data_IF_486910223507
#
_entry.id   IF_486910223507
#
_cell.length_a   1.000
_cell.length_b   1.000
_cell.length_c   1.000
_cell.angle_alpha   90.00
_cell.angle_beta   90.00
_cell.angle_gamma   90.00
#
_symmetry.space_group_name_H-M   'P 1'
#
loop_
_entity.id
_entity.type
_entity.pdbx_description
1 polymer ?
#
# COMPACT_ATOMS: atom_id res chain seq x y z
N UNK A 1 15.87 -17.32 -20.46
CA UNK A 1 15.15 -16.66 -19.26
C UNK A 1 15.44 -16.49 -18.22
N UNK A 2 16.62 -15.63 -17.58
CA UNK A 2 17.36 -15.88 -16.32
C UNK A 2 16.37 -15.04 -15.41
N UNK A 3 15.73 -15.53 -14.37
CA UNK A 3 15.24 -14.78 -13.21
C UNK A 3 15.68 -14.57 -12.08
N UNK A 4 15.89 -12.72 -11.79
CA UNK A 4 17.00 -12.12 -11.01
C UNK A 4 15.94 -11.03 -10.86
N UNK A 5 16.61 -10.84 -9.56
CA UNK A 5 15.77 -9.70 -8.28
C UNK A 5 16.25 -8.74 -7.79
N UNK A 6 16.12 -7.65 -8.06
CA UNK A 6 16.96 -6.49 -7.62
C UNK A 6 16.57 -6.26 -5.94
N UNK A 7 17.15 -6.42 -4.92
CA UNK A 7 16.48 -6.15 -3.77
C UNK A 7 15.64 -4.47 -3.60
N UNK A 8 16.58 -3.57 -4.48
CA UNK A 8 16.54 -2.29 -4.37
C UNK A 8 14.99 -2.12 -5.19
N UNK A 9 15.10 -2.62 -6.38
CA UNK A 9 13.65 -2.18 -7.36
C UNK A 9 12.49 -2.47 -6.32
N UNK A 10 12.56 -3.88 -5.77
CA UNK A 10 11.66 -4.27 -4.89
C UNK A 10 11.21 -2.60 -4.01
N UNK A 11 12.17 -2.35 -3.17
CA UNK A 11 12.00 -1.71 -1.87
C UNK A 11 11.44 -0.01 -2.82
N UNK A 12 11.97 0.33 -4.20
CA UNK A 12 11.88 1.02 -4.52
C UNK A 12 10.19 1.59 -5.35
N UNK A 13 9.47 -0.13 -5.66
CA UNK A 13 8.50 -0.04 -5.44
C UNK A 13 7.75 0.01 -4.61
N UNK A 14 7.93 -0.79 -3.36
CA UNK A 14 7.38 -0.67 -2.14
C UNK A 14 6.87 0.97 -1.70
N UNK A 15 8.35 1.55 -1.59
CA UNK A 15 7.98 3.04 -1.34
C UNK A 15 7.16 4.09 -2.49
N UNK A 16 6.97 3.57 -3.65
CA UNK A 16 5.75 4.20 -4.41
C UNK A 16 4.53 3.63 -3.94
N UNK A 17 4.17 2.64 -3.61
CA UNK A 17 3.16 1.53 -3.28
C UNK A 17 2.74 2.43 -1.92
N UNK A 18 3.50 2.17 -1.07
CA UNK A 18 3.76 3.53 0.16
C UNK A 18 2.66 4.87 0.27
N UNK A 19 3.41 5.26 -0.65
CA UNK A 19 2.58 6.87 -1.36
C UNK A 19 1.21 6.25 -1.45
N UNK A 20 1.43 5.97 -2.24
CA UNK A 20 -0.51 5.66 -2.70
C UNK A 20 -1.07 5.38 -1.70
N UNK A 21 -0.59 4.79 -0.66
CA UNK A 21 -1.14 4.11 0.55
C UNK A 21 -2.27 5.23 1.62
N UNK A 22 -0.66 6.52 1.10
CA UNK A 22 -1.12 7.55 2.09
C UNK A 22 -1.66 8.59 0.94
N UNK A 23 -1.94 8.60 0.24
CA UNK A 23 -2.68 9.44 -0.72
C UNK A 23 -4.37 8.75 -0.46
N UNK A 24 -4.32 8.05 -0.62
CA UNK A 24 -5.78 7.35 -0.11
C UNK A 24 -6.02 7.64 1.52
N UNK A 25 -5.32 7.53 2.58
CA UNK A 25 -5.54 8.22 3.65
C UNK A 25 -6.26 9.41 3.53
N UNK A 26 -5.29 10.35 3.15
CA UNK A 26 -5.60 11.79 2.79
C UNK A 26 -6.83 11.75 2.27
N UNK A 27 -7.00 11.05 1.19
CA UNK A 27 -8.45 11.35 0.57
C UNK A 27 -9.62 10.72 1.22
N UNK A 28 -9.41 9.80 2.66
CA UNK A 28 -10.61 9.44 3.24
C UNK A 28 -10.70 10.64 4.35
N UNK A 29 -9.64 11.10 4.67
CA UNK A 29 -10.30 12.23 5.77
C UNK A 29 -10.21 13.72 5.10
N UNK A 30 -10.71 13.52 3.80
CA UNK A 30 -11.18 14.45 3.00
C UNK A 30 -12.49 14.27 3.00
N UNK A 31 -12.27 13.70 2.11
CA UNK A 31 -14.41 12.89 2.52
C UNK A 31 -14.60 12.64 3.47
N UNK A 32 -14.02 11.97 4.50
CA UNK A 32 -14.73 12.40 6.28
C UNK A 32 -14.72 13.63 7.04
N UNK A 33 -14.05 14.82 6.26
CA UNK A 33 -14.35 16.05 6.80
C UNK A 33 -15.33 17.08 5.74
N UNK A 34 -15.58 16.46 4.72
CA UNK A 34 -16.04 17.78 3.46
C UNK A 34 -17.38 16.70 2.73
N UNK A 35 -17.69 15.48 3.25
CA UNK A 35 -18.70 14.65 2.26
C UNK A 35 -20.02 14.15 3.08
N UNK A 36 -19.77 15.39 4.58
CA UNK A 36 -21.40 15.50 5.21
C UNK A 36 -22.21 16.35 4.91
N UNK A 37 -23.10 15.72 3.99
CA UNK A 37 -24.20 16.86 3.95
C UNK A 37 -25.17 16.75 4.93
N UNK A 38 -24.98 17.95 5.96
CA UNK A 38 -26.34 17.74 7.36
C UNK A 38 -27.28 17.30 7.24
N UNK A 39 -28.18 17.24 8.35
CA UNK A 39 -29.28 16.72 8.87
C UNK A 39 -30.57 17.95 8.54
N UNK A 40 -30.49 18.20 6.31
CA UNK A 40 -31.82 18.99 5.89
C UNK A 40 -32.99 18.18 6.70
N UNK A 41 -33.56 19.14 7.66
CA UNK A 41 -34.97 18.90 7.70
C UNK A 41 -36.04 18.81 7.11
N UNK A 42 -36.03 19.26 6.05
CA UNK A 42 -37.28 19.88 4.81
C UNK A 42 -37.43 18.31 3.97
N UNK A 43 -38.77 17.78 3.78
CA UNK A 43 -39.30 17.19 3.08
C UNK A 43 -39.32 17.38 1.23
N UNK A 44 -39.07 16.43 0.32
CA UNK A 44 -38.50 16.68 -0.60
C UNK A 44 -37.68 16.29 -1.87
N UNK A 45 -37.17 17.05 -2.74
CA UNK A 45 -36.49 16.88 -3.62
C UNK A 45 -34.68 16.88 -2.93
N UNK A 46 -34.60 17.87 -2.02
CA UNK A 46 -33.64 17.57 -1.13
C UNK A 46 -33.33 16.61 0.03
N UNK A 47 -33.95 16.39 0.01
CA UNK A 47 -34.04 15.16 1.45
C UNK A 47 -33.36 13.69 0.29
N UNK A 48 -34.27 13.46 -0.61
CA UNK A 48 -33.69 12.24 -2.10
C UNK A 48 -32.45 12.63 -2.06
N UNK A 49 -32.30 14.05 -2.75
CA UNK A 49 -30.83 13.84 -2.91
C UNK A 49 -29.46 14.18 -1.70
N UNK A 50 -29.75 14.24 -0.70
CA UNK A 50 -29.25 14.14 0.56
C UNK A 50 -28.68 12.58 0.74
N UNK A 51 -30.14 11.81 0.53
CA UNK A 51 -29.89 10.27 1.07
C UNK A 51 -28.84 9.80 -0.12
N UNK A 52 -29.27 10.35 -1.50
CA UNK A 52 -28.39 9.84 -2.43
C UNK A 52 -26.56 10.12 -2.46
N UNK A 53 -26.62 11.39 -2.01
CA UNK A 53 -24.78 11.79 -1.72
C UNK A 53 -24.28 11.03 -0.41
N UNK A 54 -24.82 10.56 1.08
CA UNK A 54 -24.91 9.74 1.83
C UNK A 54 -24.37 8.63 1.10
N UNK A 55 -25.22 7.81 0.75
CA UNK A 55 -24.83 7.06 0.05
C UNK A 55 -23.74 6.27 -1.15
N UNK A 56 -23.47 7.54 -1.93
CA UNK A 56 -21.99 7.89 -2.78
C UNK A 56 -21.18 8.00 -1.58
N UNK A 57 -21.24 8.80 -0.90
CA UNK A 57 -20.39 8.52 0.01
C UNK A 57 -19.73 8.13 0.94
N UNK A 58 -20.60 6.66 1.22
CA UNK A 58 -20.10 5.71 2.10
C UNK A 58 -19.55 4.46 1.40
N UNK A 59 -20.05 4.48 -0.27
CA UNK A 59 -19.35 3.86 -1.54
C UNK A 59 -17.73 3.91 -1.22
N UNK A 60 -17.85 5.75 -1.43
CA UNK A 60 -16.14 6.05 -1.71
C UNK A 60 -15.48 5.70 -0.51
N UNK A 61 -15.95 5.68 0.65
CA UNK A 61 -15.26 5.23 2.12
C UNK A 61 -15.09 4.08 2.04
N UNK A 62 -16.10 3.10 1.61
CA UNK A 62 -15.70 1.92 1.09
C UNK A 62 -14.44 1.43 0.46
N UNK A 63 -14.23 2.11 -0.68
CA UNK A 63 -13.14 1.80 -1.89
C UNK A 63 -12.19 2.43 -1.30
N UNK A 64 -12.16 3.29 -0.58
CA UNK A 64 -10.63 3.83 -0.02
C UNK A 64 -10.47 3.15 0.80
N UNK A 65 -10.99 2.59 1.68
CA UNK A 65 -10.87 1.65 2.89
C UNK A 65 -10.44 0.17 2.24
N UNK A 66 -10.63 -0.07 1.36
CA UNK A 66 -9.94 -1.40 0.88
C UNK A 66 -8.62 -0.84 0.00
N UNK A 67 -8.44 -0.11 -0.67
CA UNK A 67 -7.76 0.41 -1.04
C UNK A 67 -6.07 0.38 -0.22
N UNK A 68 -6.75 1.46 0.91
CA UNK A 68 -5.27 1.61 2.48
C UNK A 68 -5.10 -0.14 2.36
N UNK A 69 -5.95 -0.14 2.84
CA UNK A 69 -5.52 -1.93 3.20
C UNK A 69 -4.71 -2.97 2.37
N UNK A 70 -5.19 -2.88 1.09
CA UNK A 70 -4.52 -3.29 0.03
C UNK A 70 -2.77 -2.51 -0.06
N UNK A 71 -2.83 -1.37 -0.31
CA UNK A 71 -1.72 -1.02 -0.45
C UNK A 71 -0.63 -1.00 0.75
N UNK A 72 -1.17 -0.85 1.90
CA UNK A 72 -0.67 -0.40 2.96
C UNK A 72 0.02 -2.69 3.30
N UNK A 73 -0.72 -3.56 3.01
CA UNK A 73 -0.36 -4.85 2.90
C UNK A 73 0.59 -5.19 1.91
N UNK A 74 0.51 -4.48 0.27
CA UNK A 74 1.08 -4.73 -0.90
C UNK A 74 2.84 -3.94 -0.28
N UNK A 75 2.82 -2.81 0.23
CA UNK A 75 3.86 -2.16 0.53
C UNK A 75 4.75 -3.24 1.60
N UNK A 76 4.00 -3.40 2.67
CA UNK A 76 5.00 -4.53 3.59
C UNK A 76 5.57 -5.68 2.79
N UNK A 77 4.63 -6.15 1.85
CA UNK A 77 5.01 -7.70 1.48
C UNK A 77 6.23 -7.24 0.68
N UNK A 78 6.11 -5.90 -0.30
CA UNK A 78 7.59 -5.89 -0.84
C UNK A 78 9.10 -5.77 -0.52
N UNK A 79 8.58 -5.03 0.73
CA UNK A 79 9.50 -4.94 1.78
C UNK A 79 10.42 -6.29 1.98
N UNK A 80 9.05 -6.75 2.75
CA UNK A 80 9.58 -8.48 3.30
C UNK A 80 10.34 -9.32 2.56
N UNK A 81 9.50 -9.21 0.76
CA UNK A 81 10.35 -9.76 0.08
C UNK A 81 11.98 -9.53 -0.65
N UNK A 82 12.23 -7.64 -0.69
CA UNK A 82 13.33 -7.13 -0.28
C UNK A 82 14.21 -8.09 0.56
N UNK A 83 14.15 -7.53 1.44
CA UNK A 83 14.47 -8.74 2.55
C UNK A 83 15.00 -9.76 2.93
N UNK A 84 14.36 -10.93 2.01
CA UNK A 84 14.10 -12.21 1.93
C UNK A 84 15.45 -12.59 0.89
N UNK A 85 15.29 -11.89 -0.20
CA UNK A 85 16.05 -11.70 -1.19
C UNK A 85 17.85 -11.29 -0.57
N UNK A 86 17.54 -10.37 -0.07
CA UNK A 86 19.26 -9.85 0.65
C UNK A 86 19.86 -10.78 1.65
N UNK A 87 18.97 -11.72 2.65
CA UNK A 87 19.36 -12.49 3.17
C UNK A 87 19.83 -13.31 2.98
N UNK A 88 18.74 -13.88 1.92
CA UNK A 88 19.21 -15.23 1.03
C UNK A 88 20.09 -15.07 -0.05
N UNK A 89 20.83 -14.37 -0.88
CA UNK A 89 21.99 -13.60 -1.17
C UNK A 89 23.00 -13.64 -0.61
N UNK A 90 23.49 -13.13 0.39
CA UNK A 90 24.18 -13.35 1.32
C UNK A 90 24.25 -14.50 2.20
N UNK A 91 23.84 -15.37 2.68
CA UNK A 91 24.01 -16.47 2.80
C UNK A 91 24.83 -17.65 1.71
N UNK A 92 24.20 -17.44 0.64
CA UNK A 92 24.82 -18.53 -0.67
C UNK A 92 26.14 -17.70 -1.20
N UNK A 93 26.70 -16.11 -0.84
CA UNK A 93 27.76 -15.76 -1.07
C UNK A 93 28.61 -16.34 0.00
N UNK A 94 28.12 -16.34 1.68
CA UNK A 94 28.46 -16.41 2.18
C UNK A 94 29.17 -18.35 2.33
N UNK A 95 28.17 -18.95 2.28
CA UNK A 95 28.45 -20.61 1.96
C UNK A 95 29.23 -20.72 1.02
N UNK A 96 29.10 -19.82 -0.40
CA UNK A 96 30.66 -20.00 -1.16
C UNK A 96 31.80 -19.65 -0.54
N UNK A 97 32.07 -18.70 -0.32
CA UNK A 97 33.32 -17.97 0.18
C UNK A 97 33.77 -18.99 1.22
N UNK A 98 32.78 -19.62 2.03
CA UNK A 98 33.57 -21.22 2.77
C UNK A 98 33.85 -22.38 1.92
N UNK A 99 33.75 -22.42 0.52
CA UNK A 99 34.11 -23.20 -0.17
C UNK A 99 35.61 -22.89 -0.94
N UNK A 100 35.75 -21.97 -0.82
CA UNK A 100 37.27 -21.56 -0.89
C UNK A 100 38.06 -21.82 -0.42
N UNK A 101 39.11 -22.26 -0.19
CA UNK A 101 40.22 -22.01 0.75
C UNK A 101 40.64 -20.97 1.56
N UNK A 102 41.38 -20.96 2.75
CA UNK A 102 41.42 -19.26 3.15
C UNK A 102 42.72 -18.98 2.16
N UNK A 103 42.89 -17.71 2.33
CA UNK A 103 43.96 -16.64 1.15
C UNK A 103 45.17 -16.85 1.94
N UNK A 104 46.18 -17.59 2.13
CA UNK A 104 47.04 -17.33 2.46
C UNK A 104 47.75 -16.08 2.62
N UNK A 105 47.80 -14.94 3.36
CA UNK A 105 48.35 -13.64 2.91
C UNK A 105 49.92 -14.20 3.37
#
# INVERSE_FOLDING_TARGET
>A
MAFDVRPEDLEGFGRQVGRAAQDVQQAREYVDKHAGMGLFADQGLILWMTGLHTQAGDSVRAVLGRLDTLLTASARELDRSAAYYRTTDAEQASKLDSTYPSSKR
#
